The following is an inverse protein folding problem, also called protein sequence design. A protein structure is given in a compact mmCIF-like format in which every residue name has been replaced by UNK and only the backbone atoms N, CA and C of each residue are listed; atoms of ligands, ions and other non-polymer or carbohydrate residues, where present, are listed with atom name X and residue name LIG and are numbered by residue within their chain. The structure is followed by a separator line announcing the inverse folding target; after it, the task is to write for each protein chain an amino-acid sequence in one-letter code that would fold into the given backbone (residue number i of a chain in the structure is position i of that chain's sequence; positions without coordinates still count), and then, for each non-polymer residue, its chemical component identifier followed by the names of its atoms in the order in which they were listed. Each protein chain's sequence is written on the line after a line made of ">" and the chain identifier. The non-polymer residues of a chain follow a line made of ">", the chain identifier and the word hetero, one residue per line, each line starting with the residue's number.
data_IF_224196676486
#
_entry.id   IF_224196676486
#
_cell.length_a   1.000
_cell.length_b   1.000
_cell.length_c   1.000
_cell.angle_alpha   90.00
_cell.angle_beta   90.00
_cell.angle_gamma   90.00
#
_symmetry.space_group_name_H-M   'P 1'
#
loop_
_entity.id
_entity.type
_entity.pdbx_description
1 polymer ?
#
# COMPACT_ATOMS: atom_id res chain seq x y z
N UNK A 1 -16.16 -4.54 11.28
CA UNK A 1 -16.36 -4.99 13.19
C UNK A 1 -17.12 -3.83 13.72
N UNK A 2 -17.29 -4.16 15.12
CA UNK A 2 -18.47 -2.93 15.44
C UNK A 2 -18.09 -2.53 16.56
N UNK A 3 -18.11 -1.40 16.49
CA UNK A 3 -17.73 -0.45 17.57
C UNK A 3 -19.38 -0.42 18.77
N UNK A 4 -18.75 0.53 20.00
CA UNK A 4 -18.84 0.03 21.42
C UNK A 4 -20.64 0.66 21.22
N UNK A 5 -21.12 1.31 19.99
CA UNK A 5 -22.34 2.25 20.03
C UNK A 5 -23.51 1.24 19.05
N UNK A 6 -22.88 0.11 18.59
CA UNK A 6 -23.62 -1.02 17.77
C UNK A 6 -23.32 -0.27 16.44
N UNK A 7 -22.65 0.43 15.76
CA UNK A 7 -22.44 0.78 14.44
C UNK A 7 -20.98 -0.41 13.86
N UNK A 8 -21.63 -0.84 12.63
CA UNK A 8 -21.21 -1.62 12.16
C UNK A 8 -19.98 -0.60 11.24
N UNK A 9 -18.50 -0.95 11.06
CA UNK A 9 -17.72 0.00 10.45
C UNK A 9 -16.73 -1.07 9.60
N UNK A 10 -16.63 -0.33 8.22
CA UNK A 10 -15.69 -1.26 7.36
C UNK A 10 -14.28 -0.73 7.58
N UNK A 11 -13.30 -1.89 8.13
CA UNK A 11 -12.12 -2.03 8.57
C UNK A 11 -10.86 -2.32 7.51
N UNK A 12 -9.80 -1.83 7.84
CA UNK A 12 -8.56 -2.20 7.04
C UNK A 12 -7.84 -2.92 8.03
N UNK A 13 -7.22 -3.89 7.86
CA UNK A 13 -5.99 -4.31 9.39
C UNK A 13 -4.99 -4.32 8.22
N UNK A 14 -3.64 -3.36 8.62
CA UNK A 14 -2.73 -3.27 8.27
C UNK A 14 -1.26 -3.26 9.12
N UNK A 15 -0.54 -3.73 8.74
CA UNK A 15 0.97 -4.19 9.41
C UNK A 15 1.29 -3.13 10.00
N UNK A 16 1.44 -3.42 11.60
CA UNK A 16 2.20 -2.09 12.55
C UNK A 16 3.51 -1.82 12.02
N UNK A 17 4.30 -0.59 12.51
CA UNK A 17 5.49 -0.32 12.62
C UNK A 17 6.22 -1.05 13.81
N UNK A 18 7.46 -2.08 13.69
CA UNK A 18 8.14 -2.44 14.85
C UNK A 18 7.97 -4.17 14.34
N UNK A 19 6.92 -4.90 13.72
CA UNK A 19 6.51 -6.06 14.08
C UNK A 19 7.01 -6.42 12.48
N UNK A 20 7.79 -8.05 12.82
CA UNK A 20 8.22 -8.47 11.88
C UNK A 20 6.99 -9.62 11.35
N UNK A 21 6.62 -9.31 9.63
CA UNK A 21 5.62 -9.81 8.86
C UNK A 21 6.27 -11.19 9.36
N UNK A 22 7.04 -12.27 9.33
CA UNK A 22 7.64 -13.61 9.51
C UNK A 22 6.50 -14.48 10.54
N UNK A 23 6.56 -13.13 11.50
CA UNK A 23 6.33 -13.55 12.52
C UNK A 23 5.20 -12.98 13.60
N UNK A 24 4.76 -12.30 12.86
CA UNK A 24 3.04 -11.35 12.94
C UNK A 24 1.87 -11.92 13.63
N UNK A 25 1.56 -11.53 14.66
CA UNK A 25 -0.17 -12.02 15.34
C UNK A 25 -1.29 -10.72 15.09
N UNK A 26 -2.37 -10.94 15.53
CA UNK A 26 -2.82 -10.30 15.17
C UNK A 26 -2.77 -8.66 16.00
N UNK A 27 -2.04 -8.85 16.94
CA UNK A 27 -1.77 -7.87 18.01
C UNK A 27 -0.83 -7.08 17.46
N UNK A 28 -0.10 -7.72 15.79
CA UNK A 28 0.41 -6.78 15.24
C UNK A 28 -0.04 -6.06 14.06
N UNK A 29 -1.65 -5.96 13.97
CA UNK A 29 -2.42 -5.23 12.83
C UNK A 29 -2.94 -4.23 14.03
N UNK A 30 -2.70 -2.82 13.03
CA UNK A 30 -3.36 -1.78 13.18
C UNK A 30 -5.07 -1.70 12.32
N UNK A 31 -5.96 -1.74 13.49
CA UNK A 31 -7.35 -1.54 12.29
C UNK A 31 -7.63 -0.27 12.23
N UNK A 32 -7.93 -0.07 10.75
CA UNK A 32 -8.34 1.42 10.08
C UNK A 32 -9.18 1.93 10.06
N UNK A 33 -10.22 2.60 10.27
CA UNK A 33 -11.57 3.26 9.40
C UNK A 33 -11.60 3.25 8.12
N UNK A 34 -11.64 2.22 7.13
CA UNK A 34 -11.62 2.29 5.56
C UNK A 34 -11.95 3.38 4.85
N UNK A 35 -13.45 3.94 5.35
CA UNK A 35 -14.00 5.26 4.60
C UNK A 35 -12.90 6.44 5.03
N UNK A 36 -12.28 6.42 6.40
CA UNK A 36 -11.49 8.00 6.54
C UNK A 36 -10.15 7.85 5.49
N UNK A 37 -9.68 6.37 5.01
CA UNK A 37 -8.45 6.01 4.50
C UNK A 37 -8.65 6.32 2.89
N UNK A 38 -10.41 6.10 2.61
CA UNK A 38 -10.61 6.99 1.23
C UNK A 38 -10.87 8.28 0.94
N UNK A 39 -11.54 8.61 2.09
CA UNK A 39 -11.31 10.47 1.72
C UNK A 39 -9.85 11.08 1.89
N UNK A 40 -8.65 10.28 2.39
CA UNK A 40 -7.37 10.93 2.17
C UNK A 40 -6.93 10.60 0.99
N UNK A 41 -6.94 9.49 0.77
CA UNK A 41 -6.77 8.88 -1.01
C UNK A 41 -7.24 10.01 -2.18
N UNK A 42 -8.56 10.78 -1.95
CA UNK A 42 -8.93 11.56 -2.73
C UNK A 42 -8.33 12.78 -2.41
N UNK A 43 -7.89 13.47 -1.47
CA UNK A 43 -6.48 15.03 -1.46
C UNK A 43 -6.06 14.75 -2.55
N UNK A 44 -5.76 15.84 -3.12
CA UNK A 44 -4.73 16.46 -4.49
C UNK A 44 -3.14 16.49 -3.48
N UNK A 45 -3.21 16.66 -2.31
CA UNK A 45 -1.95 16.47 -1.92
C UNK A 45 -1.97 15.99 -0.27
N UNK A 46 -1.38 15.26 -0.16
CA UNK A 46 -1.42 14.77 1.65
C UNK A 46 0.46 14.89 1.92
N UNK A 47 0.74 15.65 2.99
CA UNK A 47 2.24 15.35 3.27
C UNK A 47 2.40 14.42 4.43
N UNK A 48 4.08 13.85 4.65
CA UNK A 48 4.08 12.61 5.01
C UNK A 48 3.96 12.58 6.72
N UNK A 49 3.93 13.81 7.46
CA UNK A 49 4.05 14.04 8.72
C UNK A 49 2.05 14.25 8.94
N UNK A 50 1.33 14.76 8.03
CA UNK A 50 0.05 14.57 7.98
C UNK A 50 -1.01 13.46 7.96
N UNK A 51 -0.17 12.52 7.00
CA UNK A 51 -0.25 11.64 6.58
C UNK A 51 -0.25 10.44 7.46
N UNK A 52 0.70 10.37 8.69
CA UNK A 52 0.78 9.49 9.53
C UNK A 52 0.01 10.31 10.82
N UNK A 53 -0.23 11.43 10.86
CA UNK A 53 -0.99 12.08 12.18
C UNK A 53 -2.62 11.92 11.95
N UNK A 54 -2.63 11.73 10.32
CA UNK A 54 -4.31 11.08 9.58
C UNK A 54 -4.65 9.36 9.93
N UNK A 55 -3.22 8.61 9.78
CA UNK A 55 -3.33 7.65 9.78
C UNK A 55 -3.71 7.07 11.18
N UNK A 56 -2.65 7.39 12.22
CA UNK A 56 -2.99 7.54 13.92
C UNK A 56 -4.56 7.72 14.20
N UNK A 57 -4.97 8.60 13.91
CA UNK A 57 -6.29 9.30 14.01
C UNK A 57 -7.30 8.27 13.44
N UNK A 58 -6.96 7.56 12.30
CA UNK A 58 -8.06 6.82 11.87
C UNK A 58 -8.09 5.31 12.50
N UNK A 59 -7.59 4.94 13.77
CA UNK A 59 -7.23 4.10 14.37
C UNK A 59 -8.37 3.69 15.03
N UNK A 60 -8.77 2.49 14.97
CA UNK A 60 -10.73 1.60 15.58
C UNK A 60 -10.01 1.46 17.08
N UNK A 61 -8.69 1.24 16.78
CA UNK A 61 -7.91 1.04 18.18
C UNK A 61 -6.88 1.92 19.17
N UNK A 62 -7.17 2.77 19.31
CA UNK A 62 -6.23 3.53 20.08
C UNK A 62 -4.72 2.46 20.88
N UNK A 63 -4.65 1.26 21.50
CA UNK A 63 -4.31 0.82 21.33
C UNK A 63 -3.03 -0.36 20.55
N UNK A 64 -3.72 -0.06 19.57
CA UNK A 64 -3.04 -0.80 18.15
C UNK A 64 -1.55 0.14 18.03
N UNK A 65 -0.81 -0.98 16.90
CA UNK A 65 0.44 -0.24 16.64
C UNK A 65 0.63 1.20 15.84
N UNK A 66 1.08 1.37 15.47
CA UNK A 66 1.38 2.81 14.57
C UNK A 66 1.12 1.94 13.06
N UNK A 67 0.20 2.84 12.30
CA UNK A 67 0.06 1.46 11.27
C UNK A 67 1.11 1.74 10.06
N UNK A 68 1.17 1.12 9.08
CA UNK A 68 2.54 1.29 8.20
C UNK A 68 2.24 2.74 7.13
N UNK A 69 3.26 3.03 6.72
CA UNK A 69 3.28 4.45 5.45
C UNK A 69 2.58 3.99 4.71
N UNK A 70 2.66 2.71 4.15
CA UNK A 70 1.93 2.14 2.85
C UNK A 70 0.44 2.29 3.53
N UNK A 71 -0.42 2.59 4.41
CA UNK A 71 -1.42 2.29 4.31
C UNK A 71 -2.68 2.51 3.39
N UNK A 72 -2.24 3.31 2.99
CA UNK A 72 -3.55 4.46 1.70
C UNK A 72 -3.04 3.41 0.28
N UNK A 73 -1.84 2.92 -0.01
CA UNK A 73 -2.08 2.29 -1.09
C UNK A 73 -2.59 0.71 -0.86
N UNK A 74 -2.79 0.22 0.23
CA UNK A 74 -3.56 -0.74 0.97
C UNK A 74 -4.88 -0.75 1.05
N UNK A 75 -5.39 0.60 1.30
CA UNK A 75 -6.86 0.77 1.16
C UNK A 75 -7.71 1.22 -0.24
N UNK A 76 -6.45 1.62 -1.27
CA UNK A 76 -6.78 1.84 -2.76
C UNK A 76 -7.26 0.78 -3.38
N UNK A 77 -6.60 -0.41 -3.31
CA UNK A 77 -6.55 -1.57 -4.39
C UNK A 77 -7.58 -2.04 -3.63
N UNK A 78 -8.62 -2.64 -4.48
CA UNK A 78 -10.37 -3.01 -4.60
C UNK A 78 -10.02 -4.34 -4.01
N UNK A 79 -8.93 -5.22 -3.26
CA UNK A 79 -9.39 -6.44 -2.68
C UNK A 79 -9.09 -7.09 -1.15
N UNK A 80 -9.77 -7.35 -0.92
CA UNK A 80 -9.58 -8.35 0.84
C UNK A 80 -8.52 -8.48 0.73
N UNK A 81 -7.68 -8.57 0.69
CA UNK A 81 -6.23 -8.95 0.73
C UNK A 81 -5.11 -8.36 -0.03
N UNK A 82 -4.20 -7.80 0.54
CA UNK A 82 -2.85 -7.28 -0.27
C UNK A 82 -1.81 -7.30 0.62
N UNK A 83 -0.65 -7.78 -0.30
CA UNK A 83 0.26 -8.23 0.03
C UNK A 83 1.19 -7.50 0.10
N UNK A 84 2.40 -6.53 0.46
CA UNK A 84 3.05 -5.55 -0.54
C UNK A 84 4.84 -6.13 0.48
N UNK A 85 5.75 -6.09 -0.66
CA UNK A 85 7.40 -6.62 0.08
C UNK A 85 7.89 -5.81 -1.10
N UNK A 86 9.26 -5.52 -0.56
CA UNK A 86 10.76 -5.47 -1.36
C UNK A 86 11.40 -7.06 -1.95
N UNK A 87 10.52 -7.18 -2.54
CA UNK A 87 11.68 -8.67 -3.06
C UNK A 87 12.36 -8.26 -3.82
N UNK A 88 13.78 -8.62 -3.12
CA UNK A 88 15.03 -8.65 -3.86
C UNK A 88 15.19 -8.79 -5.45
N UNK A 89 14.88 -9.85 -5.48
CA UNK A 89 15.20 -10.24 -7.19
C UNK A 89 14.12 -8.99 -7.93
N UNK A 90 12.61 -8.71 -7.05
CA UNK A 90 11.76 -7.55 -8.08
C UNK A 90 12.74 -6.07 -8.59
N UNK A 91 13.15 -6.12 -7.07
CA UNK A 91 14.35 -4.27 -7.03
C UNK A 91 15.14 -4.83 -8.05
N UNK A 92 15.58 -5.25 -7.91
CA UNK A 92 16.90 -6.01 -9.06
C UNK A 92 16.48 -5.32 -10.35
N UNK A 93 15.62 -6.20 -11.11
CA UNK A 93 15.08 -6.63 -12.39
C UNK A 93 14.38 -5.28 -12.52
N UNK A 94 13.76 -4.29 -11.42
CA UNK A 94 13.18 -3.45 -12.42
C UNK A 94 14.12 -2.00 -12.02
N UNK A 95 15.35 -2.49 -11.76
CA UNK A 95 15.99 -1.59 -11.82
C UNK A 95 17.39 -1.22 -13.15
N UNK A 96 17.21 -2.55 -13.82
CA UNK A 96 18.25 -2.66 -15.24
C UNK A 96 17.46 -1.35 -15.67
N UNK A 97 18.52 -1.22 -17.06
CA UNK A 97 18.18 -0.38 -18.07
C UNK A 97 17.17 -0.19 -18.61
N UNK A 98 16.55 -1.66 -19.17
CA UNK A 98 15.24 -1.82 -19.71
C UNK A 98 14.46 -3.38 -18.53
N UNK A 99 14.49 -2.11 -17.50
CA UNK A 99 13.10 -2.86 -15.95
C UNK A 99 12.22 -3.29 -16.96
N UNK A 100 11.53 -2.64 -17.52
CA UNK A 100 9.82 -2.88 -17.69
C UNK A 100 10.29 -3.75 -18.70
N UNK A 101 10.96 -3.77 -20.29
CA UNK A 101 10.71 -4.89 -21.08
C UNK A 101 11.36 -6.03 -20.18
N UNK A 102 12.14 -6.09 -19.31
CA UNK A 102 12.78 -7.71 -18.70
C UNK A 102 11.55 -8.32 -17.81
N UNK A 103 10.71 -7.27 -16.82
CA UNK A 103 9.72 -7.37 -16.55
C UNK A 103 8.87 -8.47 -17.23
N UNK A 104 8.56 -7.28 -18.18
CA UNK A 104 7.29 -7.80 -19.44
C UNK A 104 7.87 -9.56 -20.41
N UNK A 105 8.86 -9.13 -20.01
CA UNK A 105 9.66 -10.87 -20.78
C UNK A 105 9.69 -11.48 -19.62
N UNK A 106 9.66 -11.77 -18.47
CA UNK A 106 9.32 -12.57 -17.28
C UNK A 106 8.03 -13.53 -16.80
N UNK A 107 7.34 -11.74 -16.99
CA UNK A 107 5.54 -12.02 -16.29
C UNK A 107 4.54 -11.87 -17.39
N UNK A 108 4.90 -11.23 -18.15
CA UNK A 108 3.97 -11.16 -19.36
C UNK A 108 2.76 -10.15 -18.68
N UNK A 109 1.64 -10.22 -18.85
CA UNK A 109 0.46 -9.51 -18.88
C UNK A 109 0.27 -9.96 -17.42
N UNK A 110 0.69 -10.59 -16.63
CA UNK A 110 0.35 -11.48 -15.47
C UNK A 110 0.79 -10.03 -14.14
N UNK A 111 1.22 -8.93 -14.48
CA UNK A 111 1.82 -7.72 -13.30
C UNK A 111 1.48 -6.75 -14.55
N UNK A 112 1.43 -5.50 -13.61
CA UNK A 112 1.54 -3.82 -13.79
C UNK A 112 2.64 -4.01 -13.17
N UNK A 113 3.30 -2.88 -14.34
CA UNK A 113 4.79 -2.42 -14.03
C UNK A 113 4.46 -0.88 -14.33
N UNK A 114 4.45 -0.28 -12.55
CA UNK A 114 4.04 1.10 -12.31
C UNK A 114 5.11 1.70 -12.04
N UNK A 115 5.50 3.24 -12.96
CA UNK A 115 6.80 4.59 -12.84
C UNK A 115 7.03 4.33 -11.16
N UNK A 116 8.22 4.53 -10.91
CA UNK A 116 9.05 4.97 -9.53
C UNK A 116 8.22 5.76 -9.44
N UNK A 117 7.61 6.40 -7.99
CA UNK A 117 7.39 7.48 -7.38
C UNK A 117 7.78 7.19 -5.56
N UNK A 118 8.50 8.20 -4.93
CA UNK A 118 8.60 8.11 -3.63
C UNK A 118 7.74 7.62 -2.98
N UNK A 119 7.77 6.86 -2.16
CA UNK A 119 7.24 6.46 -1.35
C UNK A 119 6.92 7.07 -0.37
N UNK A 120 5.32 7.37 0.66
CA UNK A 120 5.16 8.06 1.72
C UNK A 120 4.70 9.92 0.62
N UNK A 121 5.19 10.16 -0.14
CA UNK A 121 4.58 11.01 -0.88
C UNK A 121 3.83 10.74 -1.74
N UNK A 122 2.16 10.91 -1.01
CA UNK A 122 1.16 11.29 -2.21
C UNK A 122 0.75 12.40 -2.82
N UNK A 123 1.32 11.81 -4.06
CA UNK A 123 0.94 13.14 -5.28
C UNK A 123 -0.32 12.42 -5.90
N UNK A 124 -1.04 12.19 -5.85
CA UNK A 124 -2.28 11.20 -6.29
C UNK A 124 -2.76 11.55 -7.79
N UNK A 125 -2.81 12.73 -8.14
CA UNK A 125 -3.20 12.91 -9.68
C UNK A 125 -2.23 12.40 -10.84
N UNK A 126 -0.75 12.19 -10.28
CA UNK A 126 0.10 11.65 -10.96
C UNK A 126 0.05 10.27 -11.37
N UNK A 127 -0.60 9.69 -10.65
CA UNK A 127 -0.69 8.14 -10.69
C UNK A 127 -2.26 7.92 -11.25
N UNK A 128 -2.77 8.32 -11.63
CA UNK A 128 -3.74 7.61 -12.76
C UNK A 128 -4.65 8.75 -14.16
N UNK A 129 -3.34 9.70 -14.10
CA UNK A 129 -3.81 11.00 -15.27
C UNK A 129 -2.96 11.11 -16.26
N UNK A 130 -1.32 11.02 -15.97
CA UNK A 130 -0.60 11.96 -17.24
C UNK A 130 0.28 10.69 -17.66
N UNK A 131 0.40 9.31 -17.68
CA UNK A 131 1.56 8.54 -18.40
C UNK A 131 1.62 9.17 -20.08
N UNK A 132 2.21 9.85 -19.85
CA UNK A 132 2.97 10.85 -21.26
C UNK A 132 4.44 9.99 -21.42
N UNK A 133 4.77 9.82 -22.25
CA UNK A 133 5.84 8.53 -22.50
C UNK A 133 7.82 9.16 -22.24
N UNK A 134 7.19 10.68 -21.73
CA UNK A 134 8.77 10.94 -21.23
C UNK A 134 9.49 11.99 -20.51
N UNK A 135 9.38 11.23 -19.32
CA UNK A 135 10.59 11.58 -17.93
C UNK A 135 11.47 10.61 -17.64
N UNK A 136 12.41 10.73 -17.42
CA UNK A 136 13.49 9.97 -17.22
C UNK A 136 13.97 9.79 -15.86
N UNK A 137 12.63 9.15 -15.24
CA UNK A 137 12.62 8.38 -13.54
C UNK A 137 13.55 6.88 -12.99
N UNK A 138 15.32 7.65 -13.14
CA UNK A 138 16.21 7.03 -13.00
C UNK A 138 15.47 6.60 -11.48
N UNK A 139 15.06 4.98 -11.12
CA UNK A 139 14.57 4.21 -9.97
C UNK A 139 15.74 4.33 -9.25
N UNK A 140 16.34 5.01 -8.06
CA UNK A 140 17.25 5.11 -7.04
C UNK A 140 17.10 3.70 -6.36
N UNK A 141 18.13 2.53 -6.79
CA UNK A 141 18.86 1.70 -6.57
C UNK A 141 17.95 1.37 -4.56
N UNK A 142 17.12 0.08 -5.23
CA UNK A 142 16.49 -0.17 -3.67
C UNK A 142 15.01 -0.12 -3.43
N UNK A 143 13.91 0.34 -4.11
CA UNK A 143 13.10 1.17 -4.01
C UNK A 143 12.02 0.77 -5.14
N UNK A 144 11.94 -0.88 -5.14
CA UNK A 144 10.63 -1.25 -6.57
C UNK A 144 9.59 -1.94 -5.37
N UNK A 145 8.07 -1.92 -5.87
CA UNK A 145 7.57 -2.71 -5.19
C UNK A 145 6.66 -3.72 -5.80
N UNK A 146 6.64 -4.91 -5.34
CA UNK A 146 5.75 -5.89 -5.88
C UNK A 146 4.55 -5.87 -4.98
N UNK A 147 2.97 -5.46 -5.39
CA UNK A 147 2.07 -5.77 -4.72
C UNK A 147 1.13 -6.64 -5.65
N UNK A 148 1.00 -7.79 -4.16
CA UNK A 148 0.11 -9.14 -4.85
C UNK A 148 -1.21 -8.48 -3.99
N UNK A 149 -1.86 -8.97 -5.02
CA UNK A 149 -3.54 -9.00 -3.95
C UNK A 149 -4.38 -10.11 -4.58
N UNK A 150 -5.51 -10.54 -3.88
CA UNK A 150 -5.97 -12.14 -3.59
C UNK A 150 -7.79 -11.58 -3.49
N UNK A 151 -7.87 -12.42 -4.49
CA UNK A 151 -9.27 -11.93 -4.12
C UNK A 151 -10.17 -13.25 -3.73
N UNK A 152 -9.76 -14.32 -3.04
CA UNK A 152 -10.62 -15.64 -2.01
C UNK A 152 -11.44 -15.19 -1.63
N UNK A 153 -12.63 -15.28 -1.28
CA UNK A 153 -13.55 -15.51 -0.25
C UNK A 153 -13.02 -15.97 0.90
N UNK A 154 -13.36 -15.90 2.03
CA UNK A 154 -12.74 -15.67 3.40
C UNK A 154 -12.78 -17.46 3.81
N UNK A 155 -11.70 -17.77 3.79
CA UNK A 155 -11.30 -19.28 5.25
C UNK A 155 -12.27 -18.50 6.36
N UNK A 156 -13.56 -19.26 6.35
CA UNK A 156 -14.22 -19.40 7.29
C UNK A 156 -13.27 -20.36 8.93
N UNK A 157 -13.99 -20.45 10.12
CA UNK A 157 -12.94 -19.41 10.89
C UNK A 157 -11.74 -21.16 11.31
#
# INVERSE_FOLDING_TARGET
>A
MVDITGREVDAIHVKGSGWDMATIEASGLAPLDLRRLHELIELDRLSDPDMMRELAAAKLDPGAPNPSVESLLHAYLPHRAVQHSHADVIVQLTALADGEGTVREVFGDDVVVVPYVMPGVLTWPGWCGRSGPNSPTRVPPGWCCSTTASSRSAMTP
#
